data_IF_929832868263
#
_entry.id   IF_929832868263
#
_cell.length_a   1.000
_cell.length_b   1.000
_cell.length_c   1.000
_cell.angle_alpha   90.00
_cell.angle_beta   90.00
_cell.angle_gamma   90.00
#
_symmetry.space_group_name_H-M   'P 1'
#
loop_
_entity.id
_entity.type
_entity.pdbx_description
1 polymer ?
#
# COMPACT_ATOMS: atom_id res chain seq x y z
N UNK A 1 -10.80 -3.86 24.81
CA UNK A 1 -9.80 -2.62 24.28
C UNK A 1 -10.71 -2.78 22.07
N UNK A 2 -10.91 -1.36 21.71
CA UNK A 2 -11.17 -1.31 20.21
C UNK A 2 -9.50 -1.35 19.42
N UNK A 3 -9.53 -2.66 18.31
CA UNK A 3 -8.87 -2.45 17.35
C UNK A 3 -9.35 -1.70 16.18
N UNK A 4 -8.41 -0.61 15.74
CA UNK A 4 -8.29 0.00 14.74
C UNK A 4 -8.14 -0.99 13.68
N UNK A 5 -9.27 -0.87 12.61
CA UNK A 5 -9.20 -1.65 11.51
C UNK A 5 -9.35 -0.71 10.01
N UNK A 6 -8.00 -0.81 9.13
CA UNK A 6 -8.02 0.12 8.34
C UNK A 6 -8.39 -0.49 6.98
N UNK A 7 -9.42 -1.06 6.80
CA UNK A 7 -10.33 -1.73 6.10
C UNK A 7 -11.72 -1.55 6.52
N UNK A 8 -12.56 -1.19 5.38
CA UNK A 8 -13.70 -1.67 5.66
C UNK A 8 -14.17 -3.24 5.50
N UNK A 9 -13.73 -4.01 5.06
CA UNK A 9 -14.04 -5.63 4.96
C UNK A 9 -13.16 -6.17 5.66
N UNK A 10 -13.70 -7.31 6.31
CA UNK A 10 -13.31 -8.29 7.35
C UNK A 10 -13.04 -9.54 7.07
N UNK A 11 -12.52 -10.39 7.19
CA UNK A 11 -12.67 -11.75 7.20
C UNK A 11 -12.19 -12.68 8.03
N UNK A 12 -12.56 -13.77 8.72
CA UNK A 12 -12.01 -14.56 9.68
C UNK A 12 -10.69 -15.37 8.84
N UNK A 13 -9.46 -15.94 10.18
CA UNK A 13 -8.33 -16.48 9.46
C UNK A 13 -8.79 -18.09 8.68
N UNK A 14 -10.13 -18.58 9.76
CA UNK A 14 -10.43 -19.45 8.96
C UNK A 14 -11.34 -19.48 7.50
N UNK A 15 -11.82 -18.28 7.17
CA UNK A 15 -12.14 -18.37 6.20
C UNK A 15 -11.57 -18.32 5.13
N UNK A 16 -10.41 -17.20 5.15
CA UNK A 16 -9.50 -17.27 4.76
C UNK A 16 -8.65 -18.82 4.11
N UNK A 17 -8.43 -19.19 4.93
CA UNK A 17 -8.01 -21.33 5.07
C UNK A 17 -8.71 -21.89 4.25
N UNK A 18 -9.84 -21.33 4.13
CA UNK A 18 -11.00 -22.38 3.37
C UNK A 18 -11.12 -21.87 1.76
N UNK A 19 -11.03 -20.86 1.35
CA UNK A 19 -11.13 -20.35 0.34
C UNK A 19 -10.92 -18.54 0.37
N UNK A 20 -9.17 -18.08 0.12
CA UNK A 20 -8.31 -17.32 -0.07
C UNK A 20 -9.01 -15.68 -1.21
N UNK A 21 -9.70 -16.39 -2.19
CA UNK A 21 -9.62 -15.99 -3.17
C UNK A 21 -11.36 -15.08 -3.12
N UNK A 22 -11.71 -16.08 -2.47
CA UNK A 22 -13.44 -15.40 -2.41
C UNK A 22 -13.08 -14.76 -1.29
N UNK A 23 -12.07 -14.42 0.00
CA UNK A 23 -12.20 -13.51 1.19
C UNK A 23 -11.25 -12.08 0.18
N UNK A 24 -10.44 -12.38 -0.68
CA UNK A 24 -10.05 -11.00 -1.30
C UNK A 24 -10.96 -10.44 -1.99
N UNK A 25 -11.88 -11.63 -3.42
CA UNK A 25 -12.94 -10.41 -3.44
C UNK A 25 -14.08 -10.01 -3.08
N UNK A 26 -14.40 -10.43 -1.98
CA UNK A 26 -14.92 -9.07 -0.54
C UNK A 26 -14.25 -7.37 -0.76
N UNK A 27 -12.76 -7.46 -1.08
CA UNK A 27 -12.43 -6.34 -0.65
C UNK A 27 -12.69 -5.22 -2.08
N UNK A 28 -13.31 -5.60 -3.09
CA UNK A 28 -13.49 -5.05 -3.90
C UNK A 28 -12.52 -4.68 -4.62
N UNK A 29 -10.56 -4.91 -4.41
CA UNK A 29 -9.89 -4.62 -5.12
C UNK A 29 -9.08 -3.74 -3.91
N UNK A 30 -9.45 -3.42 -2.78
CA UNK A 30 -8.92 -3.22 -1.36
C UNK A 30 -8.54 -4.23 -0.41
N UNK A 31 -7.68 -3.59 0.78
CA UNK A 31 -7.16 -4.66 1.48
C UNK A 31 -8.32 -5.18 2.43
N UNK A 32 -8.21 -6.45 3.11
CA UNK A 32 -9.40 -7.01 3.65
C UNK A 32 -8.73 -7.56 5.40
N UNK A 33 -9.06 -6.80 6.00
CA UNK A 33 -8.86 -7.01 7.42
C UNK A 33 -8.86 -8.39 7.97
N UNK A 34 -7.45 -9.68 8.34
CA UNK A 34 -7.63 -11.28 8.84
C UNK A 34 -8.22 -10.87 10.18
N UNK A 35 -9.18 -11.31 10.31
CA UNK A 35 -9.01 -11.72 12.24
C UNK A 35 -9.12 -13.33 12.73
N UNK A 36 -7.94 -13.02 14.14
CA UNK A 36 -8.00 -14.59 14.58
C UNK A 36 -8.64 -14.25 15.94
N UNK A 37 -9.62 -15.08 16.36
CA UNK A 37 -10.30 -14.53 17.72
C UNK A 37 -11.30 -13.06 18.03
N UNK A 38 -11.36 -12.88 16.64
CA UNK A 38 -12.21 -11.12 16.53
C UNK A 38 -10.93 -10.24 17.20
N UNK A 39 -9.55 -10.56 16.47
CA UNK A 39 -8.43 -9.59 16.73
C UNK A 39 -7.85 -9.81 15.50
N UNK A 40 -7.53 -8.24 14.78
CA UNK A 40 -7.00 -7.78 13.24
C UNK A 40 -5.37 -8.72 13.80
N UNK A 41 -5.57 -9.64 12.54
CA UNK A 41 -4.10 -10.40 12.85
C UNK A 41 -2.90 -9.95 11.39
N UNK A 42 -3.40 -8.96 10.41
CA UNK A 42 -3.13 -8.85 9.17
C UNK A 42 -3.90 -7.97 7.84
N UNK A 43 -3.28 -7.58 6.74
CA UNK A 43 -4.75 -7.42 6.22
C UNK A 43 -3.75 -8.44 4.55
N UNK A 44 -4.99 -8.44 3.91
CA UNK A 44 -4.85 -9.56 3.00
C UNK A 44 -5.15 -8.54 1.57
N UNK A 45 -3.97 -8.25 0.79
CA UNK A 45 -4.18 -6.73 0.06
C UNK A 45 -3.82 -7.76 -1.10
N UNK A 46 -4.73 -7.30 -2.36
CA UNK A 46 -4.72 -7.81 -4.11
C UNK A 46 -3.08 -7.64 -4.79
N UNK A 47 -2.56 -7.89 -5.08
CA UNK A 47 -0.85 -7.54 -5.82
C UNK A 47 -1.02 -6.58 -6.32
N UNK A 48 -1.76 -6.10 -7.31
CA UNK A 48 -2.04 -4.63 -8.14
C UNK A 48 -2.42 -3.65 -7.05
N UNK A 49 -2.97 -3.80 -5.95
CA UNK A 49 -3.23 -2.63 -4.86
C UNK A 49 -1.24 -2.47 -4.44
N UNK A 50 -1.04 -3.66 -3.88
CA UNK A 50 0.42 -3.86 -3.28
C UNK A 50 1.06 -3.00 -3.94
N UNK A 51 1.38 -3.58 -5.53
CA UNK A 51 2.24 -2.72 -6.13
C UNK A 51 2.21 -0.48 -6.47
N UNK A 52 0.45 -0.47 -6.45
CA UNK A 52 0.30 0.95 -6.52
C UNK A 52 0.44 1.41 -4.91
N UNK A 53 0.51 0.65 -3.87
CA UNK A 53 1.09 1.09 -2.37
C UNK A 53 2.69 1.71 -2.68
N UNK A 54 3.85 0.64 -3.41
CA UNK A 54 4.89 0.77 -3.33
C UNK A 54 5.12 1.76 -4.18
N UNK A 55 4.10 2.07 -5.63
CA UNK A 55 4.72 3.27 -6.65
C UNK A 55 4.70 4.42 -6.09
N UNK A 56 3.56 4.49 -4.83
CA UNK A 56 3.19 5.81 -4.39
C UNK A 56 4.22 6.04 -3.41
N UNK A 57 4.51 4.98 -2.49
CA UNK A 57 5.81 5.33 -1.87
C UNK A 57 7.17 5.75 -2.20
N UNK A 58 7.52 5.43 -3.35
CA UNK A 58 8.85 5.76 -4.29
C UNK A 58 8.73 7.01 -4.82
N UNK A 59 7.61 7.32 -5.32
CA UNK A 59 7.06 9.13 -5.54
C UNK A 59 7.14 9.71 -4.37
N UNK A 60 6.53 9.54 -2.74
CA UNK A 60 7.03 10.52 -1.64
C UNK A 60 8.13 10.49 -1.73
N UNK A 61 9.02 9.26 -1.95
CA UNK A 61 10.46 9.53 -1.42
C UNK A 61 11.42 10.65 -2.55
N UNK A 62 10.70 10.73 -4.15
CA UNK A 62 11.15 11.47 -4.94
C UNK A 62 10.79 12.98 -4.59
N UNK A 63 9.42 12.97 -3.93
CA UNK A 63 9.01 14.28 -3.48
C UNK A 63 10.13 15.05 -2.60
N UNK A 64 10.49 14.14 -1.46
CA UNK A 64 11.25 14.85 -0.69
C UNK A 64 12.15 14.88 -1.34
N UNK A 65 13.12 14.52 -1.92
CA UNK A 65 14.13 14.88 -2.88
C UNK A 65 14.56 16.13 -3.65
N UNK A 66 12.72 16.54 -4.42
CA UNK A 66 12.53 17.45 -4.92
C UNK A 66 12.70 18.89 -4.40
N UNK A 67 11.97 18.43 -2.54
CA UNK A 67 11.88 19.18 -1.69
C UNK A 67 13.41 20.06 -1.40
N UNK A 68 14.31 18.70 -0.81
CA UNK A 68 15.47 19.35 -0.53
C UNK A 68 16.15 20.31 -1.82
N UNK A 69 15.83 19.74 -2.83
CA UNK A 69 16.74 20.13 -3.50
C UNK A 69 16.20 21.63 -4.76
N UNK A 70 15.10 22.02 -3.88
CA UNK A 70 13.97 23.32 -4.60
C UNK A 70 15.06 24.44 -4.88
N UNK A 71 16.09 24.72 -3.58
CA UNK A 71 16.65 25.43 -3.66
C UNK A 71 18.09 25.73 -4.22
N UNK A 72 18.65 24.88 -4.69
CA UNK A 72 19.99 24.47 -4.98
C UNK A 72 20.09 25.43 -6.21
N UNK A 73 21.17 26.09 -6.51
CA UNK A 73 21.75 26.52 -7.48
C UNK A 73 21.28 25.95 -9.22
N UNK A 74 20.46 26.58 -9.73
CA UNK A 74 20.49 25.85 -11.05
C UNK A 74 21.33 26.22 -11.98
N UNK A 75 21.75 25.12 -12.85
CA UNK A 75 22.97 24.99 -13.85
C UNK A 75 22.77 24.68 -14.99
N UNK A 76 22.26 25.59 -16.03
CA UNK A 76 22.31 25.01 -17.39
C UNK A 76 23.28 24.16 -18.24
N UNK A 77 22.31 23.48 -18.92
CA UNK A 77 23.79 21.78 -19.34
C UNK A 77 23.01 21.69 -20.66
N UNK A 78 23.95 21.79 -21.70
CA UNK A 78 23.42 20.75 -22.94
C UNK A 78 23.79 19.20 -22.47
N UNK A 79 22.64 18.45 -23.35
CA UNK A 79 22.80 16.94 -23.45
C UNK A 79 23.70 16.96 -24.22
N UNK A 80 23.89 17.30 -25.56
CA UNK A 80 25.19 17.31 -26.60
C UNK A 80 26.72 17.50 -25.71
N UNK A 81 26.71 17.97 -24.59
CA UNK A 81 28.22 18.40 -23.75
C UNK A 81 28.52 17.04 -22.99
N UNK A 82 27.73 16.35 -22.66
CA UNK A 82 27.61 15.13 -21.64
C UNK A 82 28.38 13.87 -22.12
#
# INVERSE_FOLDING_TARGET
MAHRILSDISAGISELKKNPMSVLQQGEGGPVAILNRNRPVFYAIPADMYEKILDRLEDIELALIIKERENDPVIEVDIDDL
#
